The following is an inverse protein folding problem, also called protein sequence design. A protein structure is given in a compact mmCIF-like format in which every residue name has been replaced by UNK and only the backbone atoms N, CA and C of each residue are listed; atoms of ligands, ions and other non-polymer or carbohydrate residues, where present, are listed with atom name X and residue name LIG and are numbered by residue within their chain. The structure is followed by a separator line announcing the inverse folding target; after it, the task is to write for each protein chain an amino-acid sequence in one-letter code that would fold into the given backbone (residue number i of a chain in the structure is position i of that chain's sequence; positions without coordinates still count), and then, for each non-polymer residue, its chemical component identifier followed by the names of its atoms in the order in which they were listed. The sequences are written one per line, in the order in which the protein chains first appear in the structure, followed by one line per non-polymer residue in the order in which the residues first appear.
data_IF_553761030859
#
_entry.id   IF_553761030859
#
_cell.length_a   1.000
_cell.length_b   1.000
_cell.length_c   1.000
_cell.angle_alpha   90.00
_cell.angle_beta   90.00
_cell.angle_gamma   90.00
#
_symmetry.space_group_name_H-M   'P 1'
#
loop_
_entity.id
_entity.type
_entity.pdbx_description
1 polymer ?
#
# COMPACT_ATOMS: atom_id res chain seq x y z
N UNK A 1 -0.32 -24.40 -19.13
CA UNK A 1 -0.59 -23.07 -18.73
C UNK A 1 0.30 -22.09 -18.29
N UNK A 2 -0.41 -21.28 -18.56
CA UNK A 2 0.50 -19.81 -18.24
C UNK A 2 0.74 -19.92 -16.48
N UNK A 3 -0.68 -19.96 -15.69
CA UNK A 3 -0.45 -20.30 -14.53
C UNK A 3 0.74 -21.12 -13.23
N UNK A 4 0.53 -22.45 -13.89
CA UNK A 4 1.84 -23.22 -13.72
C UNK A 4 2.84 -23.15 -13.84
N UNK A 5 3.00 -22.30 -14.95
CA UNK A 5 4.57 -21.95 -15.53
C UNK A 5 5.30 -20.74 -14.71
N UNK A 6 3.93 -19.56 -14.35
CA UNK A 6 4.75 -18.97 -13.43
C UNK A 6 5.40 -19.12 -12.26
N UNK A 7 3.40 -20.03 -11.18
CA UNK A 7 4.20 -20.78 -10.17
C UNK A 7 5.53 -21.32 -10.42
N UNK A 8 5.52 -22.04 -11.13
CA UNK A 8 7.26 -22.37 -11.12
C UNK A 8 8.44 -21.83 -10.79
N UNK A 9 8.32 -20.50 -12.18
CA UNK A 9 9.07 -19.40 -11.52
C UNK A 9 9.61 -18.93 -10.55
N UNK A 10 8.66 -18.73 -9.91
CA UNK A 10 7.62 -17.08 -8.99
C UNK A 10 8.11 -17.72 -7.36
N UNK A 11 7.38 -19.33 -7.33
CA UNK A 11 6.83 -19.95 -6.34
C UNK A 11 5.74 -19.48 -5.52
N UNK A 12 5.11 -18.39 -6.46
CA UNK A 12 3.82 -17.82 -5.61
C UNK A 12 2.90 -17.84 -6.87
N UNK A 13 1.56 -18.17 -6.59
CA UNK A 13 0.65 -18.33 -7.35
C UNK A 13 0.67 -16.57 -8.60
N UNK A 14 0.37 -16.63 -9.75
CA UNK A 14 -0.20 -15.48 -10.17
C UNK A 14 -1.24 -14.52 -9.41
N UNK A 15 -2.16 -15.24 -9.25
CA UNK A 15 -3.25 -14.18 -8.15
C UNK A 15 -2.40 -13.55 -6.88
N UNK A 16 -1.79 -14.06 -6.10
CA UNK A 16 -1.38 -14.36 -4.91
C UNK A 16 -0.41 -12.95 -5.06
N UNK A 17 0.28 -13.15 -6.41
CA UNK A 17 1.46 -12.26 -6.73
C UNK A 17 0.98 -10.87 -7.04
N UNK A 18 -0.17 -10.82 -7.91
CA UNK A 18 -1.05 -9.89 -8.61
C UNK A 18 -1.32 -8.99 -7.04
N UNK A 19 -2.11 -9.82 -6.38
CA UNK A 19 -2.38 -9.04 -4.97
C UNK A 19 -1.61 -8.33 -4.25
N UNK A 20 -0.35 -8.93 -3.91
CA UNK A 20 0.79 -8.03 -3.27
C UNK A 20 1.25 -6.84 -4.12
N UNK A 21 1.39 -7.30 -5.37
CA UNK A 21 1.84 -6.09 -6.22
C UNK A 21 0.93 -4.76 -6.02
N UNK A 22 -0.25 -5.29 -6.28
CA UNK A 22 -1.50 -4.16 -6.22
C UNK A 22 -1.66 -3.32 -4.88
N UNK A 23 -1.43 -4.25 -3.69
CA UNK A 23 -1.24 -3.20 -2.38
C UNK A 23 -0.06 -2.52 -2.05
N UNK A 24 1.27 -3.39 -2.51
CA UNK A 24 2.15 -2.41 -2.41
C UNK A 24 2.25 -1.16 -3.16
N UNK A 25 1.72 -0.78 -4.58
CA UNK A 25 1.30 0.31 -5.39
C UNK A 25 0.21 1.00 -4.95
N UNK A 26 -0.76 0.54 -4.02
CA UNK A 26 -1.61 1.36 -3.20
C UNK A 26 -1.01 2.17 -1.93
N UNK A 27 0.00 1.58 -1.63
CA UNK A 27 1.10 1.93 -0.06
C UNK A 27 1.73 3.31 -0.86
N UNK A 28 2.47 3.37 -2.21
CA UNK A 28 2.74 4.53 -2.47
C UNK A 28 1.50 5.31 -2.62
N UNK A 29 0.43 4.87 -3.58
CA UNK A 29 -0.38 6.16 -4.11
C UNK A 29 -0.80 6.68 -2.87
N UNK A 30 -1.19 5.86 -1.47
CA UNK A 30 -1.40 6.77 -0.56
C UNK A 30 -0.32 7.40 0.38
N UNK A 31 0.61 7.99 -0.30
CA UNK A 31 1.89 8.51 0.19
C UNK A 31 1.77 9.97 -0.40
N UNK A 32 0.82 10.21 -1.58
CA UNK A 32 0.25 11.25 -1.91
C UNK A 32 -1.02 12.08 -0.82
N UNK A 33 -0.87 13.51 -0.30
CA UNK A 33 -1.60 13.81 0.21
C UNK A 33 -2.94 14.05 0.18
N UNK A 34 -2.96 14.21 -1.07
CA UNK A 34 -4.74 14.35 -2.15
C UNK A 34 -5.28 12.52 -2.01
N UNK A 35 -4.59 11.52 -2.07
CA UNK A 35 -4.96 10.40 -2.63
C UNK A 35 -5.89 9.97 -0.93
N UNK A 36 -7.03 9.52 -1.54
CA UNK A 36 -7.83 9.16 -0.26
C UNK A 36 -8.05 7.33 -0.49
N UNK A 37 -8.05 7.30 0.55
CA UNK A 37 -7.85 5.61 1.00
C UNK A 37 -9.08 5.02 0.13
N UNK A 38 -9.92 5.38 -0.26
CA UNK A 38 -11.24 4.34 -1.23
C UNK A 38 -10.39 5.36 -2.30
N UNK A 39 -10.25 6.25 -3.13
CA UNK A 39 -9.62 6.27 -4.60
C UNK A 39 -8.22 5.27 -5.11
N UNK A 40 -7.45 5.23 -3.40
CA UNK A 40 -6.41 4.40 -4.20
C UNK A 40 -6.88 3.20 -3.79
N UNK A 41 -7.44 2.20 -3.08
CA UNK A 41 -8.19 1.32 -3.43
C UNK A 41 -8.87 1.35 -4.62
N UNK A 42 -9.53 1.76 -5.13
CA UNK A 42 -10.03 1.94 -6.40
C UNK A 42 -9.13 1.92 -7.73
N UNK A 43 -7.93 2.46 -7.46
CA UNK A 43 -6.91 3.06 -8.62
C UNK A 43 -5.80 1.21 -8.72
N UNK A 44 -5.87 0.41 -7.67
CA UNK A 44 -5.57 -0.79 -7.31
C UNK A 44 -6.33 -1.98 -7.80
N UNK A 45 -7.91 -1.50 -8.22
CA UNK A 45 -8.53 -2.19 -8.75
C UNK A 45 -9.56 -3.06 -7.33
N UNK A 46 -9.48 -2.55 -6.56
CA UNK A 46 -11.01 -2.88 -5.70
C UNK A 46 -12.19 -2.18 -5.48
N UNK A 47 -13.23 -2.86 -5.62
CA UNK A 47 -14.76 -2.56 -5.89
C UNK A 47 -15.33 -2.14 -4.56
N UNK A 48 -14.58 -1.85 -3.33
CA UNK A 48 -14.95 -1.15 -2.17
C UNK A 48 -13.85 -1.19 -1.31
N UNK A 49 -13.92 -0.05 -0.78
CA UNK A 49 -12.81 0.59 0.16
C UNK A 49 -12.82 -0.39 1.48
N UNK A 50 -13.53 -1.20 1.85
CA UNK A 50 -13.82 -2.12 2.60
C UNK A 50 -13.17 -3.99 2.56
N UNK A 51 -13.13 -3.61 1.25
CA UNK A 51 -11.98 -5.34 0.57
C UNK A 51 -10.78 -4.83 0.48
N UNK A 52 -10.57 -3.39 0.20
CA UNK A 52 -9.17 -2.88 0.17
C UNK A 52 -8.69 -2.93 1.09
N UNK A 53 -9.44 -2.25 2.66
CA UNK A 53 -9.11 -2.12 3.83
C UNK A 53 -8.54 -3.76 4.52
N UNK A 54 -9.53 -4.71 4.24
CA UNK A 54 -9.36 -6.09 4.90
C UNK A 54 -8.11 -6.80 3.92
N UNK A 55 -8.18 -6.40 2.62
CA UNK A 55 -6.38 -6.84 1.85
C UNK A 55 -5.26 -6.37 2.21
N UNK A 56 -5.56 -4.96 2.31
CA UNK A 56 -3.87 -3.82 2.86
C UNK A 56 -3.56 -4.94 3.85
N UNK A 57 -4.75 -4.71 5.32
CA UNK A 57 -4.21 -4.97 6.88
C UNK A 57 -3.88 -6.53 6.79
N UNK A 58 -4.47 -7.51 5.74
CA UNK A 58 -3.92 -8.68 5.67
C UNK A 58 -2.39 -8.44 5.19
N UNK A 59 -2.30 -7.60 4.33
CA UNK A 59 -0.88 -8.25 3.78
C UNK A 59 0.04 -7.22 4.33
N UNK A 60 -0.01 -5.71 4.88
CA UNK A 60 1.04 -5.18 5.53
C UNK A 60 0.78 -5.14 6.40
N UNK A 61 0.21 -5.30 7.23
CA UNK A 61 -0.29 -5.94 8.81
C UNK A 61 -0.73 -4.82 10.05
N UNK A 62 -0.70 -3.68 8.92
CA UNK A 62 -2.01 -2.43 9.48
C UNK A 62 -2.56 -1.81 8.49
N UNK A 63 -4.12 -1.47 9.07
CA UNK A 63 -4.57 -0.55 8.09
C UNK A 63 -4.04 0.46 7.31
N UNK A 64 -4.32 1.05 6.31
CA UNK A 64 -4.22 1.97 5.15
C UNK A 64 -4.45 3.38 5.53
N UNK A 65 -5.18 3.41 6.70
CA UNK A 65 -5.32 5.00 7.23
C UNK A 65 -4.30 5.15 8.14
N UNK A 66 -3.79 3.68 9.21
CA UNK A 66 -2.59 4.24 10.15
C UNK A 66 -1.43 4.26 9.02
N UNK A 67 -1.48 3.19 8.35
CA UNK A 67 0.28 3.47 7.56
C UNK A 67 0.35 5.08 6.79
N UNK A 68 -1.07 5.48 6.20
CA UNK A 68 -0.68 7.00 5.50
C UNK A 68 -0.14 8.28 6.86
N UNK A 69 -1.14 7.81 8.18
CA UNK A 69 -0.56 8.54 9.45
C UNK A 69 0.61 8.83 9.93
N UNK A 70 1.17 7.60 10.06
CA UNK A 70 2.67 7.13 10.36
C UNK A 70 3.67 7.48 9.16
N UNK A 71 3.41 7.45 7.64
CA UNK A 71 4.36 8.10 6.61
C UNK A 71 3.99 9.83 6.36
N UNK A 72 2.94 10.16 6.61
CA UNK A 72 3.16 11.95 6.95
C UNK A 72 3.83 12.60 8.45
N UNK A 73 3.73 11.38 9.21
CA UNK A 73 4.45 11.63 10.28
C UNK A 73 6.20 11.94 10.22
N UNK A 74 6.49 10.48 9.34
CA UNK A 74 7.91 10.67 9.13
C UNK A 74 8.29 11.96 7.91
N UNK A 75 7.22 12.41 7.06
CA UNK A 75 7.80 13.51 6.56
C UNK A 75 8.04 14.56 7.14
N UNK A 76 6.67 14.79 7.57
CA UNK A 76 6.91 15.81 8.61
C UNK A 76 8.05 16.04 9.46
N UNK A 77 8.60 15.11 10.43
CA UNK A 77 9.60 15.02 10.96
C UNK A 77 11.15 15.08 10.10
N UNK A 78 11.07 14.78 8.59
CA UNK A 78 12.17 15.14 8.04
C UNK A 78 12.41 16.35 7.41
N UNK A 79 11.14 17.04 7.42
CA UNK A 79 11.23 18.36 6.85
C UNK A 79 11.43 19.51 7.91
N UNK A 80 11.40 19.53 9.20
CA UNK A 80 11.90 19.93 10.32
C UNK A 80 13.75 20.61 10.48
N UNK A 81 13.68 21.66 10.19
CA UNK A 81 15.53 21.54 10.02
C UNK A 81 16.18 21.51 11.70
N UNK A 82 17.18 20.64 11.03
CA UNK A 82 17.93 20.11 12.10
C UNK A 82 18.64 21.76 12.81
N UNK A 83 18.44 21.91 13.58
CA UNK A 83 19.01 23.98 14.29
C UNK A 83 17.57 24.64 14.62
N UNK A 84 17.01 24.82 15.73
CA UNK A 84 16.86 25.08 16.38
C UNK A 84 17.05 25.30 18.01
N UNK A 85 18.31 24.71 17.96
CA UNK A 85 18.72 25.04 19.58
C UNK A 85 19.28 26.70 19.64
N UNK A 86 18.44 27.36 20.47
CA UNK A 86 19.11 28.86 20.47
C UNK A 86 20.31 28.54 21.09
#
# INVERSE_FOLDING_TARGET
AFASRFTHYVEVSPMHYLARWRLQLAGRLLERPEMSIAQAGAEVGYESEAAFNRAFKKFVGIPPGTWRKGRSALLEAQRLPAGTVQ
#
